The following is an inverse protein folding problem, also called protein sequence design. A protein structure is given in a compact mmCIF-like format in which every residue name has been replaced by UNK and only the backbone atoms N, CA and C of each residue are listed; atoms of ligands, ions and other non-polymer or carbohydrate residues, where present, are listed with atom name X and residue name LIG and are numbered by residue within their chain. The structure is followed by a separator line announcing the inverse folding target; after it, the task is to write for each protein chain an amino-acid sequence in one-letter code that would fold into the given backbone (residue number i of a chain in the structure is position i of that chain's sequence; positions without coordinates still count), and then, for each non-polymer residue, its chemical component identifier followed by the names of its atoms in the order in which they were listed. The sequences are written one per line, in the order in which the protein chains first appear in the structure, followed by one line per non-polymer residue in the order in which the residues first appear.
data_IF_850589022076
#
_entry.id   IF_850589022076
#
_cell.length_a   1.000
_cell.length_b   1.000
_cell.length_c   1.000
_cell.angle_alpha   90.00
_cell.angle_beta   90.00
_cell.angle_gamma   90.00
#
_symmetry.space_group_name_H-M   'P 1'
#
loop_
_entity.id
_entity.type
_entity.pdbx_description
1 polymer ?
#
# COMPACT_ATOMS: atom_id res chain seq x y z
N UNK A 1 -8.35 -33.09 -6.66
CA UNK A 1 -9.56 -32.47 -6.98
C UNK A 1 -9.50 -31.32 -6.22
N UNK A 2 -9.25 -30.32 -6.79
CA UNK A 2 -9.28 -28.77 -6.30
C UNK A 2 -10.40 -27.94 -6.17
N UNK A 3 -10.86 -28.33 -4.60
CA UNK A 3 -12.34 -27.76 -4.62
C UNK A 3 -13.29 -26.32 -5.40
N UNK A 4 -14.28 -26.85 -5.72
CA UNK A 4 -14.48 -26.11 -6.75
C UNK A 4 -15.01 -24.38 -6.39
N UNK A 5 -15.23 -24.41 -4.95
CA UNK A 5 -15.35 -23.41 -3.90
C UNK A 5 -14.24 -22.23 -4.17
N UNK A 6 -13.05 -22.69 -4.53
CA UNK A 6 -12.06 -21.84 -4.39
C UNK A 6 -12.54 -20.94 -5.48
N UNK A 7 -12.79 -21.16 -6.67
CA UNK A 7 -13.13 -20.01 -8.01
C UNK A 7 -14.37 -19.86 -8.15
N UNK A 8 -14.92 -19.69 -6.88
CA UNK A 8 -16.09 -18.88 -6.83
C UNK A 8 -16.48 -17.25 -6.25
N UNK A 9 -17.39 -16.66 -7.14
CA UNK A 9 -17.27 -14.97 -6.98
C UNK A 9 -17.40 -14.76 -5.50
N UNK A 10 -16.14 -13.60 -5.64
CA UNK A 10 -16.13 -13.10 -3.97
C UNK A 10 -15.19 -14.39 -3.19
N UNK A 11 -14.77 -15.05 -3.22
CA UNK A 11 -13.95 -16.27 -2.90
C UNK A 11 -12.48 -15.92 -3.77
N UNK A 12 -12.54 -16.72 -4.59
CA UNK A 12 -11.68 -15.85 -5.62
C UNK A 12 -10.90 -14.92 -6.14
N UNK A 13 -9.46 -14.21 -5.97
CA UNK A 13 -9.39 -13.18 -6.51
C UNK A 13 -8.23 -13.24 -7.98
N UNK A 14 -9.31 -12.87 -9.05
CA UNK A 14 -9.05 -13.23 -10.43
C UNK A 14 -8.51 -12.10 -11.19
N UNK A 15 -7.24 -12.35 -11.37
CA UNK A 15 -6.67 -10.82 -11.93
C UNK A 15 -7.09 -10.03 -12.53
N UNK A 16 -8.22 -10.71 -13.63
CA UNK A 16 -8.93 -9.33 -14.29
C UNK A 16 -9.41 -7.95 -13.29
N UNK A 17 -10.25 -8.67 -12.46
CA UNK A 17 -10.83 -7.86 -11.39
C UNK A 17 -9.44 -6.90 -10.15
N UNK A 18 -8.55 -7.33 -10.56
CA UNK A 18 -7.45 -6.61 -10.34
C UNK A 18 -6.59 -5.24 -11.28
N UNK A 19 -6.42 -5.99 -12.83
CA UNK A 19 -6.58 -5.37 -13.58
C UNK A 19 -7.41 -4.10 -14.29
N UNK A 20 -8.83 -4.32 -13.98
CA UNK A 20 -9.67 -3.83 -14.22
C UNK A 20 -10.19 -2.63 -13.48
N UNK A 21 -9.10 -2.64 -12.09
CA UNK A 21 -9.45 -1.50 -11.38
C UNK A 21 -8.33 -0.32 -11.79
N UNK A 22 -7.23 -0.73 -13.04
CA UNK A 22 -6.66 0.85 -13.92
C UNK A 22 -7.31 1.82 -14.04
N UNK A 23 -6.99 2.99 -13.94
CA UNK A 23 -8.18 4.15 -14.14
C UNK A 23 -8.38 3.88 -15.61
N UNK A 24 -8.86 3.69 -16.15
CA UNK A 24 -9.48 4.29 -17.92
C UNK A 24 -8.81 5.27 -17.87
N UNK A 25 -8.04 5.23 -19.25
CA UNK A 25 -6.56 6.26 -19.76
C UNK A 25 -7.66 7.57 -19.92
N UNK A 26 -7.83 8.31 -19.68
CA UNK A 26 -8.89 9.49 -19.88
C UNK A 26 -7.58 10.32 -21.06
N UNK A 27 -7.69 10.30 -21.93
CA UNK A 27 -7.10 10.65 -22.84
C UNK A 27 -6.98 12.43 -22.68
N UNK A 28 -6.50 12.50 -21.54
CA UNK A 28 -5.64 13.96 -21.26
C UNK A 28 -4.80 14.00 -20.68
N UNK A 29 -3.90 15.31 -21.90
CA UNK A 29 -2.70 15.67 -21.77
C UNK A 29 -1.60 14.56 -21.74
N UNK A 30 -0.98 13.99 -23.25
CA UNK A 30 0.04 14.05 -23.07
C UNK A 30 1.03 14.57 -22.42
N UNK A 31 2.01 14.50 -21.31
CA UNK A 31 3.17 15.06 -20.99
C UNK A 31 3.96 14.46 -22.15
N UNK A 32 4.68 15.10 -23.15
CA UNK A 32 5.43 14.58 -23.77
C UNK A 32 6.34 14.17 -23.30
N UNK A 33 6.97 12.37 -23.57
CA UNK A 33 8.00 12.39 -22.71
C UNK A 33 9.37 13.01 -23.85
N UNK A 34 10.05 13.76 -22.78
CA UNK A 34 11.05 14.17 -23.32
C UNK A 34 12.29 13.15 -23.77
N UNK A 35 12.16 12.78 -24.83
CA UNK A 35 13.59 11.60 -25.20
C UNK A 35 14.46 11.73 -24.52
N UNK A 36 14.99 10.53 -23.74
CA UNK A 36 16.20 10.55 -23.71
C UNK A 36 17.21 10.55 -25.13
N UNK A 37 18.02 11.46 -25.09
CA UNK A 37 19.24 11.82 -26.03
C UNK A 37 20.01 11.06 -25.02
N UNK A 38 20.56 9.62 -25.93
CA UNK A 38 21.99 9.21 -25.72
C UNK A 38 22.70 9.57 -25.60
N UNK A 39 24.11 9.56 -25.24
CA UNK A 39 25.25 10.28 -24.75
C UNK A 39 25.54 11.57 -23.89
N UNK A 40 25.43 11.66 -22.98
CA UNK A 40 26.44 12.38 -21.88
C UNK A 40 26.62 11.99 -20.93
N UNK A 41 27.84 11.42 -21.00
CA UNK A 41 28.69 10.35 -19.66
C UNK A 41 28.72 11.71 -18.54
N UNK A 42 27.61 11.44 -16.99
CA UNK A 42 27.58 12.05 -16.27
C UNK A 42 29.32 12.03 -15.36
N UNK A 43 29.55 12.69 -15.70
CA UNK A 43 30.43 12.87 -14.68
C UNK A 43 30.20 13.01 -12.86
N UNK A 44 30.36 11.73 -12.35
CA UNK A 44 30.28 11.92 -10.96
C UNK A 44 31.27 12.99 -10.17
N UNK A 45 30.32 14.05 -9.64
CA UNK A 45 30.71 14.56 -8.28
C UNK A 45 29.91 14.64 -7.80
N UNK A 46 30.21 14.43 -6.41
CA UNK A 46 29.63 14.21 -4.77
C UNK A 46 28.86 15.43 -4.63
N UNK A 47 27.59 15.76 -4.58
CA UNK A 47 27.37 16.55 -3.90
C UNK A 47 25.76 17.13 -4.42
N UNK A 48 24.61 16.59 -3.93
CA UNK A 48 23.16 17.09 -4.39
C UNK A 48 22.56 17.05 -5.58
N UNK A 49 21.42 15.89 -5.32
CA UNK A 49 20.25 15.40 -6.59
C UNK A 49 19.51 16.50 -6.56
N UNK A 50 20.07 17.81 -7.52
CA UNK A 50 19.27 18.91 -8.04
C UNK A 50 19.41 18.89 -9.30
N UNK A 51 18.27 18.21 -9.49
CA UNK A 51 18.10 18.58 -11.59
C UNK A 51 17.63 19.90 -11.42
N UNK A 52 18.27 20.85 -12.26
CA UNK A 52 18.44 22.60 -12.44
C UNK A 52 17.06 22.70 -13.31
N UNK A 53 15.52 22.78 -13.50
CA UNK A 53 15.13 22.96 -14.24
C UNK A 53 14.26 24.31 -14.41
N UNK A 54 13.76 25.15 -13.64
CA UNK A 54 13.08 26.17 -13.47
C UNK A 54 14.19 27.35 -12.50
N UNK A 55 14.02 28.92 -13.64
CA UNK A 55 14.54 29.78 -12.97
C UNK A 55 13.47 30.75 -12.74
N UNK A 56 12.96 31.03 -12.24
CA UNK A 56 11.94 32.60 -11.98
C UNK A 56 12.24 33.79 -11.62
N UNK A 57 11.55 34.50 -11.58
CA UNK A 57 11.66 35.88 -10.94
C UNK A 57 11.41 35.70 -9.29
N UNK A 58 11.74 36.62 -8.63
CA UNK A 58 12.00 36.58 -7.22
C UNK A 58 10.68 37.10 -6.90
N UNK A 59 9.99 36.34 -5.30
CA UNK A 59 8.42 37.42 -5.21
C UNK A 59 8.92 37.53 -3.27
N UNK A 60 8.52 38.30 -2.74
CA UNK A 60 8.85 38.75 -1.48
C UNK A 60 8.12 37.56 -0.43
N UNK A 61 8.90 36.78 -0.09
CA UNK A 61 8.75 35.50 0.92
C UNK A 61 9.94 35.04 0.45
N UNK A 62 10.17 34.72 -0.69
CA UNK A 62 11.03 33.30 -1.24
C UNK A 62 12.56 33.62 -0.69
N UNK A 63 12.70 31.92 -0.31
CA UNK A 63 14.34 32.29 0.74
C UNK A 63 15.45 33.38 -0.20
N UNK A 64 16.08 34.00 0.30
CA UNK A 64 17.46 34.45 -0.22
C UNK A 64 18.33 33.73 -0.93
N UNK A 65 18.17 32.70 -0.15
CA UNK A 65 19.64 31.55 -0.41
C UNK A 65 19.60 30.98 -1.60
N UNK A 66 18.15 30.88 -2.39
CA UNK A 66 17.88 30.01 -3.32
C UNK A 66 17.82 30.87 -4.97
N UNK A 67 18.68 32.41 -4.29
CA UNK A 67 19.04 33.12 -5.70
C UNK A 67 19.78 32.69 -6.96
N UNK A 68 19.86 32.57 -7.85
CA UNK A 68 20.51 33.04 -8.83
C UNK A 68 21.10 33.63 -9.61
N UNK A 69 22.52 33.63 -8.59
CA UNK A 69 22.96 35.24 -9.06
C UNK A 69 23.77 35.39 -10.68
N UNK A 70 23.75 34.46 -11.38
CA UNK A 70 23.87 34.59 -13.13
C UNK A 70 22.83 34.88 -13.77
N UNK A 71 21.48 34.62 -13.61
CA UNK A 71 20.10 34.96 -13.78
C UNK A 71 20.18 36.47 -13.24
N UNK A 72 19.99 36.64 -12.33
CA UNK A 72 20.13 37.90 -12.08
C UNK A 72 20.98 38.82 -12.20
N UNK A 73 22.17 38.58 -12.88
CA UNK A 73 23.22 39.85 -13.18
C UNK A 73 23.00 40.00 -14.99
N UNK A 74 22.41 38.67 -15.33
CA UNK A 74 21.61 39.22 -16.83
C UNK A 74 20.55 39.70 -17.00
N UNK A 75 19.60 39.64 -16.17
CA UNK A 75 18.50 40.31 -16.52
C UNK A 75 18.13 41.58 -15.62
N UNK A 76 18.92 41.86 -14.31
CA UNK A 76 19.27 43.46 -13.83
C UNK A 76 17.63 42.83 -12.69
N UNK A 77 16.91 41.70 -12.52
CA UNK A 77 16.17 41.23 -11.77
C UNK A 77 16.12 40.12 -10.93
N UNK A 78 15.89 40.01 -9.54
CA UNK A 78 15.83 39.36 -8.42
C UNK A 78 15.70 37.75 -9.25
N UNK A 79 16.42 36.89 -9.43
CA UNK A 79 15.39 35.42 -10.21
C UNK A 79 16.30 34.34 -8.58
N UNK A 80 14.94 33.23 -8.30
CA UNK A 80 15.11 32.26 -7.78
C UNK A 80 14.88 31.07 -8.62
N UNK A 81 16.16 30.07 -7.88
CA UNK A 81 16.21 28.96 -8.35
C UNK A 81 15.16 28.14 -7.78
N UNK A 82 14.34 27.76 -8.69
CA UNK A 82 12.94 26.81 -8.32
C UNK A 82 13.55 25.12 -8.17
N UNK A 83 13.60 24.57 -7.15
CA UNK A 83 13.91 23.18 -6.50
C UNK A 83 12.54 22.20 -7.05
N UNK A 84 12.42 22.11 -8.25
CA UNK A 84 11.63 20.81 -7.73
C UNK A 84 12.37 19.58 -6.91
N UNK A 85 11.63 19.25 -5.97
CA UNK A 85 11.86 18.08 -4.76
C UNK A 85 11.18 16.57 -5.79
N UNK A 86 12.38 16.15 -6.46
CA UNK A 86 12.18 14.84 -7.38
C UNK A 86 12.15 14.39 -6.06
N UNK A 87 10.68 13.89 -5.38
CA UNK A 87 10.31 12.95 -4.61
C UNK A 87 10.07 11.59 -5.27
N UNK A 88 11.23 11.00 -5.35
CA UNK A 88 10.38 9.36 -6.19
C UNK A 88 8.90 9.10 -4.91
N UNK A 89 7.54 9.10 -5.56
CA UNK A 89 6.99 9.09 -5.15
C UNK A 89 6.44 7.34 -4.97
N UNK A 90 6.94 6.84 -3.96
CA UNK A 90 7.47 5.44 -3.55
C UNK A 90 5.85 4.90 -2.48
N UNK A 91 5.08 4.13 -3.07
CA UNK A 91 4.12 3.35 -2.61
C UNK A 91 4.48 1.66 -2.67
N UNK A 92 4.09 1.83 -1.24
CA UNK A 92 4.93 0.09 -0.37
C UNK A 92 3.57 -0.36 -0.36
N UNK A 93 3.05 -1.55 -0.94
CA UNK A 93 1.64 -2.28 -0.79
C UNK A 93 1.95 -3.42 0.26
N UNK A 94 0.93 -3.55 1.39
CA UNK A 94 1.40 -4.99 2.08
C UNK A 94 0.03 -5.51 1.71
N UNK A 95 0.23 -6.92 1.28
CA UNK A 95 -1.21 -7.72 1.52
C UNK A 95 -0.89 -8.80 2.71
N UNK A 96 -2.45 -8.66 3.02
CA UNK A 96 -2.49 -9.46 4.11
C UNK A 96 -3.07 -11.02 3.99
N UNK A 97 -2.90 -12.23 3.93
CA UNK A 97 -3.66 -13.30 3.04
C UNK A 97 -3.33 -14.55 4.32
N UNK A 98 -3.13 -13.87 5.46
CA UNK A 98 -3.11 -14.95 6.39
C UNK A 98 -4.54 -15.40 6.91
N UNK A 99 -4.64 -16.24 7.77
CA UNK A 99 -5.90 -17.05 8.23
C UNK A 99 -7.07 -16.00 8.86
N UNK A 100 -7.19 -15.25 9.51
CA UNK A 100 -7.54 -14.19 9.57
C UNK A 100 -8.13 -13.17 8.42
N UNK A 101 -7.91 -13.39 7.20
CA UNK A 101 -8.08 -12.86 6.41
C UNK A 101 -9.03 -13.46 5.14
N UNK A 102 -8.98 -14.97 5.76
CA UNK A 102 -9.18 -15.76 4.35
C UNK A 102 -10.74 -16.59 4.89
N UNK A 103 -11.75 -15.13 5.29
CA UNK A 103 -13.16 -15.34 5.94
C UNK A 103 -13.93 -14.99 5.53
N UNK A 104 -14.88 -14.29 5.66
CA UNK A 104 -16.35 -13.32 5.12
C UNK A 104 -17.72 -13.97 5.66
N UNK A 105 -18.48 -13.37 5.73
CA UNK A 105 -19.77 -13.22 6.17
C UNK A 105 -20.66 -12.74 4.76
N UNK A 106 -20.24 -11.91 4.13
CA UNK A 106 -20.41 -10.92 3.43
C UNK A 106 -20.68 -11.41 1.52
N UNK A 107 -20.21 -10.79 0.96
CA UNK A 107 -20.59 -11.01 -0.35
C UNK A 107 -19.15 -11.74 -0.84
N UNK A 108 -18.21 -11.33 -0.15
CA UNK A 108 -16.37 -11.54 -0.40
C UNK A 108 -15.16 -11.92 1.20
N UNK A 109 -14.36 -12.57 0.64
CA UNK A 109 -13.61 -12.35 1.62
C UNK A 109 -12.97 -11.10 1.92
N UNK A 110 -11.96 -11.04 3.30
CA UNK A 110 -11.69 -9.75 3.68
C UNK A 110 -10.74 -9.58 2.86
N UNK A 111 -9.50 -10.75 2.25
CA UNK A 111 -8.35 -10.90 1.46
C UNK A 111 -8.75 -10.32 0.37
N UNK A 112 -9.91 -10.79 -0.32
CA UNK A 112 -10.28 -9.99 -1.50
C UNK A 112 -10.64 -8.53 -1.68
N UNK A 113 -11.11 -8.05 -0.97
CA UNK A 113 -11.19 -6.70 -0.54
C UNK A 113 -10.20 -6.05 -0.02
N UNK A 114 -9.20 -6.70 0.41
CA UNK A 114 -7.51 -5.93 0.57
C UNK A 114 -7.04 -5.79 -0.10
N UNK A 115 -6.93 -7.14 -1.10
CA UNK A 115 -6.36 -7.19 -2.61
C UNK A 115 -6.90 -5.72 -3.53
N UNK A 116 -7.97 -5.79 -3.48
CA UNK A 116 -8.84 -4.90 -4.64
C UNK A 116 -8.52 -3.27 -4.26
N UNK A 117 -8.38 -3.13 -2.99
CA UNK A 117 -8.05 -1.62 -2.32
C UNK A 117 -6.79 -1.62 -2.22
N UNK A 118 -5.81 -2.65 -2.22
CA UNK A 118 -4.40 -2.49 -2.96
C UNK A 118 -4.09 -1.73 -4.27
N UNK A 119 -4.67 -3.04 -5.18
CA UNK A 119 -4.70 -2.67 -6.29
C UNK A 119 -5.12 -1.49 -7.09
N UNK A 120 -5.93 -1.27 -6.40
CA UNK A 120 -6.95 0.70 -6.65
C UNK A 120 -5.46 1.71 -6.21
N UNK A 121 -4.90 1.23 -5.04
CA UNK A 121 -3.91 2.47 -4.34
C UNK A 121 -2.67 2.72 -5.04
N UNK A 122 -2.44 1.31 -5.41
CA UNK A 122 -1.31 0.93 -6.38
C UNK A 122 -1.44 1.47 -8.31
N UNK A 123 -2.67 1.08 -8.42
CA UNK A 123 -2.66 2.25 -10.12
C UNK A 123 -2.63 3.40 -9.67
N UNK A 124 -3.49 4.32 -8.90
CA UNK A 124 -3.13 5.24 -8.25
C UNK A 124 -1.81 6.12 -8.79
N UNK A 125 -0.70 5.09 -7.58
CA UNK A 125 0.21 5.86 -7.69
C UNK A 125 0.88 5.76 -9.09
N UNK A 126 1.30 4.21 -9.70
CA UNK A 126 1.42 4.28 -11.03
C UNK A 126 0.44 5.58 -11.67
N UNK A 127 -0.39 5.77 -12.03
CA UNK A 127 -1.30 7.19 -12.27
C UNK A 127 -0.24 8.49 -11.94
N UNK A 128 0.41 8.63 -10.68
CA UNK A 128 1.18 9.36 -10.62
C UNK A 128 2.50 9.54 -10.91
N UNK A 129 2.98 8.44 -11.76
CA UNK A 129 4.18 8.04 -12.14
C UNK A 129 5.10 7.65 -11.05
N UNK A 130 4.30 7.16 -10.11
CA UNK A 130 5.26 7.15 -9.07
C UNK A 130 5.51 5.36 -8.96
N UNK A 131 6.92 5.00 -8.20
CA UNK A 131 6.81 3.19 -8.09
C UNK A 131 6.59 2.28 -6.72
N UNK A 132 5.64 1.86 -7.14
CA UNK A 132 5.30 0.68 -6.42
C UNK A 132 6.05 -0.37 -5.97
N UNK A 133 6.01 -0.69 -4.70
CA UNK A 133 6.31 -2.60 -4.23
C UNK A 133 5.45 -2.90 -3.69
N UNK A 134 5.51 -4.54 -3.75
CA UNK A 134 4.30 -4.74 -2.77
C UNK A 134 5.20 -6.39 -1.96
N UNK A 135 4.55 -6.53 -0.74
CA UNK A 135 4.39 -7.35 0.41
C UNK A 135 3.79 -8.16 0.71
N UNK A 136 3.65 -9.55 0.35
CA UNK A 136 2.50 -10.01 0.56
C UNK A 136 2.81 -11.46 1.92
N UNK A 137 2.32 -11.34 2.61
CA UNK A 137 1.93 -12.37 4.13
C UNK A 137 1.36 -13.05 3.82
N UNK A 138 1.52 -14.61 3.73
CA UNK A 138 0.65 -15.68 3.41
C UNK A 138 1.06 -17.14 4.23
N UNK A 139 0.34 -17.89 4.29
CA UNK A 139 0.37 -19.47 5.65
C UNK A 139 1.59 -19.99 4.77
N UNK A 140 2.15 -19.27 3.63
CA UNK A 140 3.63 -19.88 2.88
C UNK A 140 5.03 -18.72 3.26
N UNK A 141 4.79 -17.81 4.00
CA UNK A 141 5.42 -16.89 4.78
C UNK A 141 5.69 -15.51 3.96
N UNK A 142 6.89 -14.87 4.16
CA UNK A 142 6.64 -13.56 3.37
C UNK A 142 7.36 -13.34 2.31
N UNK A 143 6.48 -12.48 1.23
CA UNK A 143 7.27 -12.55 -0.40
C UNK A 143 7.15 -11.10 -0.50
N UNK A 144 7.97 -10.56 -0.71
CA UNK A 144 8.34 -9.06 -1.48
C UNK A 144 8.78 -8.83 -3.18
N UNK A 145 8.34 -8.01 -3.55
CA UNK A 145 8.98 -7.61 -4.74
C UNK A 145 9.02 -6.13 -4.43
N UNK A 146 10.43 -5.29 -5.04
CA UNK A 146 10.77 -3.58 -5.01
C UNK A 146 10.12 -3.10 -5.49
N UNK A 147 9.96 -1.64 -5.14
CA UNK A 147 9.42 -0.34 -5.74
C UNK A 147 9.95 -0.55 -7.49
N UNK A 148 9.16 -0.74 -8.56
CA UNK A 148 9.43 -0.30 -9.71
C UNK A 148 8.71 1.02 -10.71
N UNK A 149 8.46 1.83 -11.31
CA UNK A 149 7.09 2.79 -11.93
C UNK A 149 6.39 1.54 -13.29
N UNK A 150 5.93 2.34 -13.25
CA UNK A 150 4.54 1.89 -14.29
C UNK A 150 3.95 0.65 -15.05
N UNK A 151 2.80 0.59 -15.63
CA UNK A 151 1.87 -0.46 -15.91
C UNK A 151 1.92 -1.56 -15.29
N UNK A 152 3.00 -2.15 -16.72
CA UNK A 152 3.52 -3.84 -16.97
C UNK A 152 3.91 -4.31 -15.42
N UNK A 153 4.88 -3.49 -14.79
CA UNK A 153 5.35 -3.49 -13.35
C UNK A 153 3.80 -3.71 -12.27
N UNK A 154 3.04 -2.81 -12.11
CA UNK A 154 1.83 -2.65 -11.75
C UNK A 154 1.24 -4.29 -11.87
N UNK A 155 1.28 -4.41 -13.22
CA UNK A 155 -0.07 -5.47 -13.26
C UNK A 155 0.60 -7.00 -13.29
N UNK A 156 2.44 -6.94 -12.97
CA UNK A 156 3.05 -8.00 -12.57
C UNK A 156 2.53 -8.54 -10.90
N UNK A 157 2.32 -6.89 -10.22
CA UNK A 157 2.02 -7.00 -8.63
C UNK A 157 0.71 -7.42 -8.72
N UNK A 158 -0.29 -7.29 -9.89
CA UNK A 158 -1.34 -7.84 -9.66
C UNK A 158 -1.29 -9.42 -9.73
N UNK A 159 -1.01 -9.68 -10.21
CA UNK A 159 -0.46 -10.90 -11.37
C UNK A 159 0.02 -11.96 -9.65
N UNK A 160 1.34 -11.31 -9.05
CA UNK A 160 1.32 -11.70 -7.57
C UNK A 160 0.58 -11.91 -6.65
N UNK A 161 -0.20 -10.93 -6.33
CA UNK A 161 -1.46 -11.21 -5.46
C UNK A 161 -2.49 -12.11 -5.79
N UNK A 162 -2.81 -12.33 -6.92
CA UNK A 162 -3.88 -13.38 -7.50
C UNK A 162 -3.23 -14.48 -6.96
N UNK A 163 -1.87 -14.89 -7.66
CA UNK A 163 -1.28 -16.38 -7.81
C UNK A 163 -1.39 -16.62 -5.91
N UNK A 164 -0.38 -15.98 -5.22
CA UNK A 164 -0.59 -15.82 -3.34
C UNK A 164 -1.54 -15.64 -3.14
N UNK A 165 -3.21 -15.53 -3.23
CA UNK A 165 -4.30 -15.18 -2.26
C UNK A 165 -4.57 -17.02 -3.21
N UNK A 166 -4.74 -17.90 -4.15
CA UNK A 166 -5.18 -18.90 -4.99
C UNK A 166 -3.82 -19.83 -3.78
N UNK A 167 -2.93 -19.87 -3.35
CA UNK A 167 -1.91 -20.52 -2.83
C UNK A 167 -2.45 -20.39 -1.23
N UNK A 168 -2.87 -19.06 -0.72
CA UNK A 168 -3.16 -19.39 0.84
C UNK A 168 -4.38 -19.87 1.05
N UNK A 169 -5.63 -19.80 0.20
CA UNK A 169 -6.64 -21.01 -0.20
C UNK A 169 -6.27 -22.44 -0.13
N UNK A 170 -4.88 -22.71 -0.70
CA UNK A 170 -5.23 -23.83 -0.81
C UNK A 170 -3.97 -24.10 0.32
N UNK A 171 -3.74 -23.38 1.20
CA UNK A 171 -2.50 -23.97 2.33
C UNK A 171 -3.53 -24.86 3.15
N UNK A 172 -2.08 -25.60 4.11
CA UNK A 172 -3.21 -26.44 5.05
C UNK A 172 -3.02 -26.03 6.89
N UNK A 173 -3.78 -25.29 7.35
CA UNK A 173 -3.19 -25.33 8.33
C UNK A 173 -1.98 -25.27 8.98
N UNK A 174 -1.12 -24.48 9.09
CA UNK A 174 0.02 -24.54 9.84
C UNK A 174 0.21 -23.40 10.70
N UNK A 175 1.73 -22.93 11.30
CA UNK A 175 2.03 -22.25 11.78
C UNK A 175 1.88 -20.65 11.24
N UNK A 176 1.43 -20.19 12.24
CA UNK A 176 0.74 -18.71 11.70
C UNK A 176 1.81 -17.84 11.31
N UNK A 177 1.57 -17.14 10.08
CA UNK A 177 3.04 -16.09 9.65
C UNK A 177 2.75 -14.93 10.32
N UNK A 178 3.60 -14.36 11.35
CA UNK A 178 3.66 -13.25 11.91
C UNK A 178 3.11 -11.75 10.88
N UNK A 179 2.52 -10.98 11.25
CA UNK A 179 2.28 -9.96 10.71
C UNK A 179 3.89 -8.77 11.01
N UNK A 180 4.37 -8.93 11.79
CA UNK A 180 5.69 -8.28 12.54
C UNK A 180 6.55 -9.17 11.38
N UNK A 181 6.79 -9.93 10.79
CA UNK A 181 7.36 -9.89 9.80
C UNK A 181 7.34 -9.51 8.48
N UNK A 182 6.25 -9.06 8.23
CA UNK A 182 6.29 -8.46 6.99
C UNK A 182 6.29 -6.82 7.26
N UNK A 183 5.28 -6.52 8.28
CA UNK A 183 5.92 -5.15 8.63
C UNK A 183 7.61 -5.01 9.03
N UNK A 184 8.13 -5.79 9.44
CA UNK A 184 10.12 -5.65 9.71
C UNK A 184 10.52 -5.38 7.93
N UNK A 185 10.16 -6.15 7.43
CA UNK A 185 10.03 -6.20 6.03
C UNK A 185 9.84 -4.88 4.91
N UNK A 186 8.99 -4.37 5.77
CA UNK A 186 8.78 -2.93 5.00
C UNK A 186 9.25 -1.95 5.44
N UNK A 187 9.86 -1.64 6.75
CA UNK A 187 10.63 -0.87 7.56
C UNK A 187 12.23 -1.04 6.97
N UNK A 188 12.24 -2.07 6.24
CA UNK A 188 13.67 -2.14 5.77
C UNK A 188 13.66 -1.96 4.24
N UNK A 189 12.36 -2.30 3.49
CA UNK A 189 12.35 -1.79 2.04
C UNK A 189 11.85 -0.41 1.83
N UNK A 190 11.37 -0.07 2.69
CA UNK A 190 10.32 1.45 2.46
C UNK A 190 11.65 2.46 2.92
N UNK A 191 11.64 3.37 1.47
CA UNK A 191 12.77 4.49 2.34
C UNK A 191 11.71 5.41 3.35
N UNK A 192 12.89 6.54 3.49
CA UNK A 192 11.82 7.72 4.16
C UNK A 192 11.14 8.33 3.26
N UNK A 193 9.79 8.93 3.65
CA UNK A 193 9.08 9.76 2.75
C UNK A 193 7.53 8.77 1.95
N UNK A 194 8.18 7.40 1.72
CA UNK A 194 7.40 6.31 1.43
C UNK A 194 5.75 6.41 1.76
N UNK A 195 5.03 6.32 0.87
CA UNK A 195 3.90 5.57 1.05
C UNK A 195 3.55 4.44 1.63
N UNK A 196 3.16 3.79 2.85
CA UNK A 196 3.14 2.35 3.08
C UNK A 196 1.49 2.03 3.16
N UNK A 197 0.77 0.96 2.52
CA UNK A 197 -0.49 0.95 2.61
C UNK A 197 -0.75 -1.00 3.15
N UNK A 198 -1.43 -0.89 4.04
CA UNK A 198 -1.17 -2.52 4.99
C UNK A 198 -2.99 -2.30 5.04
N UNK A 199 -3.19 -3.60 4.48
CA UNK A 199 -4.99 -4.27 3.73
C UNK A 199 -4.83 -5.10 5.00
N UNK A 200 -5.23 -5.11 6.09
CA UNK A 200 -5.10 -6.67 7.34
C UNK A 200 -6.77 -6.01 8.31
N UNK A 201 -7.19 -6.72 8.82
CA UNK A 201 -8.11 -7.12 10.20
C UNK A 201 -7.37 -6.83 11.48
N UNK A 202 -8.18 -6.35 12.26
CA UNK A 202 -7.78 -6.10 13.37
C UNK A 202 -7.26 -7.23 14.70
N UNK A 203 -6.27 -7.84 13.98
CA UNK A 203 -6.00 -9.43 14.60
C UNK A 203 -4.50 -9.06 15.07
N UNK A 204 -3.62 -9.52 16.27
CA UNK A 204 -2.67 -9.51 16.15
C UNK A 204 -1.91 -8.12 16.71
N UNK A 205 -2.56 -7.25 16.65
CA UNK A 205 -1.98 -5.84 17.19
C UNK A 205 -0.69 -6.04 18.33
N UNK A 206 -1.38 -6.77 19.23
CA UNK A 206 -0.34 -6.37 20.34
C UNK A 206 0.71 -6.91 20.25
N UNK A 207 0.87 -7.83 19.33
CA UNK A 207 2.44 -8.11 18.83
C UNK A 207 3.10 -6.94 18.16
N UNK A 208 2.40 -6.56 17.16
CA UNK A 208 2.39 -5.47 16.13
C UNK A 208 3.14 -4.28 16.45
N UNK A 209 2.74 -3.84 17.14
CA UNK A 209 2.55 -2.20 17.71
C UNK A 209 4.25 -1.66 17.30
N UNK A 210 5.06 -2.16 18.29
CA UNK A 210 6.44 -2.13 17.93
C UNK A 210 6.72 -1.66 16.23
N UNK A 211 6.78 -2.92 15.79
CA UNK A 211 6.70 -2.68 14.25
C UNK A 211 6.10 -1.70 13.49
N UNK A 212 4.83 -1.54 13.68
CA UNK A 212 4.29 -0.63 13.44
C UNK A 212 4.67 0.81 13.42
N UNK A 213 4.89 0.95 14.76
CA UNK A 213 5.71 2.49 15.06
C UNK A 213 6.71 2.68 14.77
N UNK A 214 7.51 1.63 14.49
CA UNK A 214 8.57 1.66 13.42
C UNK A 214 8.65 2.10 12.48
N UNK A 215 7.60 1.16 11.20
CA UNK A 215 7.04 1.71 10.22
C UNK A 215 6.63 3.21 10.39
N UNK A 216 5.85 3.30 10.56
CA UNK A 216 5.16 4.23 10.61
C UNK A 216 6.70 6.18 10.73
N UNK A 217 7.56 5.41 11.30
CA UNK A 217 8.34 6.49 11.72
C UNK A 217 9.09 7.19 10.50
N UNK A 218 8.61 8.03 9.97
CA UNK A 218 9.34 8.69 8.54
C UNK A 218 8.34 8.76 7.65
N UNK A 219 7.23 7.45 7.86
CA UNK A 219 6.71 7.45 5.86
C UNK A 219 4.96 7.67 6.60
N UNK A 220 4.19 7.77 5.04
CA UNK A 220 2.78 7.77 5.52
C UNK A 220 2.53 6.20 5.17
N UNK A 221 1.93 5.59 6.60
CA UNK A 221 1.17 4.68 6.86
C UNK A 221 -0.11 4.85 7.09
N UNK A 222 -0.45 4.50 5.98
CA UNK A 222 -2.18 4.04 6.09
C UNK A 222 -2.26 2.23 6.42
N UNK A 223 -2.77 2.08 7.33
CA UNK A 223 -3.82 1.04 7.73
C UNK A 223 -5.61 0.64 7.24
N UNK A 224 -5.39 0.09 6.09
CA UNK A 224 -6.92 -0.10 5.98
C UNK A 224 -7.14 -1.66 6.51
N UNK A 225 -8.11 -0.96 7.25
CA UNK A 225 -9.03 -1.98 8.41
C UNK A 225 -9.88 -3.07 7.69
N UNK A 226 -9.92 -4.23 6.96
CA UNK A 226 -10.67 -4.98 6.34
C UNK A 226 -11.85 -5.33 7.43
N UNK A 227 -13.19 -4.58 7.69
CA UNK A 227 -14.24 -5.55 8.59
C UNK A 227 -14.62 -6.68 7.87
N UNK A 228 -15.29 -8.02 8.46
CA UNK A 228 -16.82 -8.19 8.47
C UNK A 228 -18.20 -7.59 8.59
N UNK A 229 -19.18 -7.83 7.64
CA UNK A 229 -19.83 -7.50 8.14
C UNK A 229 -20.95 -7.95 9.53
N UNK A 230 -20.51 -9.43 10.21
CA UNK A 230 -20.17 -9.94 11.31
C UNK A 230 -20.05 -9.38 12.46
N UNK A 231 -18.80 -8.75 12.19
CA UNK A 231 -17.96 -7.66 13.20
C UNK A 231 -18.39 -6.56 13.96
N UNK A 232 -19.03 -5.93 12.60
CA UNK A 232 -19.62 -4.35 12.39
C UNK A 232 -21.55 -4.28 13.17
N UNK A 233 -21.96 -5.46 12.59
CA UNK A 233 -23.57 -6.06 12.84
C UNK A 233 -23.92 -7.11 13.35
N UNK A 234 -23.04 -7.73 14.23
CA UNK A 234 -23.76 -9.24 14.57
C UNK A 234 -24.86 -9.40 15.12
N UNK A 235 -25.48 -10.66 14.93
CA UNK A 235 -26.89 -10.57 15.30
C UNK A 235 -26.94 -10.80 16.58
N UNK A 236 -28.23 -10.38 17.28
CA UNK A 236 -28.84 -10.32 18.94
C UNK A 236 -28.43 -11.83 19.05
N UNK A 237 -29.07 -12.84 18.32
CA UNK A 237 -28.94 -13.87 18.42
C UNK A 237 -27.82 -14.71 19.14
N UNK A 238 -27.82 -16.13 19.86
CA UNK A 238 -26.45 -16.44 19.87
C UNK A 238 -26.21 -17.40 18.89
N UNK A 239 -24.81 -17.24 18.16
CA UNK A 239 -24.68 -18.33 17.08
C UNK A 239 -24.26 -19.39 17.33
N UNK A 240 -24.12 -20.68 16.99
CA UNK A 240 -23.65 -21.82 17.07
C UNK A 240 -22.08 -21.44 16.21
N UNK A 241 -20.91 -21.65 17.20
CA UNK A 241 -19.36 -21.81 16.84
C UNK A 241 -18.97 -22.87 17.23
N UNK A 242 -18.28 -23.32 16.17
CA UNK A 242 -17.10 -24.79 16.61
C UNK A 242 -15.92 -24.32 16.25
N UNK A 243 -15.27 -24.67 17.08
CA UNK A 243 -13.42 -24.46 17.37
C UNK A 243 -12.74 -25.70 18.03
N UNK A 244 -12.19 -25.88 17.09
CA UNK A 244 -11.06 -27.35 17.30
C UNK A 244 -12.25 -28.65 17.98
N UNK A 245 -13.51 -28.79 17.28
CA UNK A 245 -14.02 -29.59 17.47
C UNK A 245 -15.51 -29.28 18.57
N UNK A 246 -15.16 -28.56 19.18
CA UNK A 246 -15.94 -28.41 20.34
C UNK A 246 -16.93 -27.47 19.79
N UNK A 247 -18.10 -27.30 19.96
CA UNK A 247 -19.25 -27.15 19.60
C UNK A 247 -19.77 -25.55 20.67
N UNK A 248 -20.00 -24.56 20.24
CA UNK A 248 -20.87 -23.58 21.80
C UNK A 248 -21.29 -22.98 21.09
N UNK A 249 -22.59 -22.06 21.89
CA UNK A 249 -23.47 -21.11 21.28
C UNK A 249 -22.75 -19.85 21.73
N UNK A 250 -21.90 -18.69 21.14
CA UNK A 250 -21.58 -17.36 21.72
C UNK A 250 -22.24 -16.54 20.74
N UNK A 251 -22.42 -15.16 22.07
CA UNK A 251 -22.68 -13.92 21.57
C UNK A 251 -21.92 -12.87 20.98
N UNK A 252 -21.97 -12.75 19.74
CA UNK A 252 -20.58 -11.86 18.95
C UNK A 252 -20.64 -10.47 19.79
N UNK A 253 -19.84 -9.62 20.06
CA UNK A 253 -20.12 -8.54 20.30
C UNK A 253 -19.83 -7.52 18.68
N UNK A 254 -20.17 -6.19 18.39
CA UNK A 254 -19.70 -5.88 17.54
C UNK A 254 -17.90 -5.42 17.69
N UNK A 255 -17.30 -5.22 16.85
CA UNK A 255 -16.21 -5.14 17.10
C UNK A 255 -15.71 -3.06 17.35
N UNK A 256 -15.17 -3.07 18.83
CA UNK A 256 -14.64 -1.75 19.08
C UNK A 256 -13.51 -1.07 17.93
N UNK A 257 -14.10 -0.54 17.37
CA UNK A 257 -13.33 -0.08 16.02
C UNK A 257 -13.08 1.47 16.49
N UNK A 258 -13.82 2.39 17.05
CA UNK A 258 -13.13 3.25 17.78
C UNK A 258 -11.98 2.86 18.64
N UNK A 259 -11.53 2.03 19.50
CA UNK A 259 -10.50 1.78 20.18
C UNK A 259 -9.11 1.59 19.04
N UNK A 260 -10.01 0.14 18.08
CA UNK A 260 -8.36 -0.21 17.22
C UNK A 260 -8.31 0.95 16.08
N UNK A 261 -8.99 2.22 15.87
CA UNK A 261 -8.77 3.85 15.23
C UNK A 261 -7.51 4.26 15.78
N UNK A 262 -7.79 4.42 17.26
CA UNK A 262 -7.32 5.30 18.06
C UNK A 262 -5.90 4.42 18.47
N UNK A 263 -5.82 3.54 18.79
CA UNK A 263 -4.36 2.75 18.75
C UNK A 263 -3.67 2.56 17.69
N UNK A 264 -4.17 2.86 16.73
CA UNK A 264 -3.29 2.88 15.16
C UNK A 264 -3.07 3.98 14.85
N UNK A 265 -3.78 4.61 15.32
CA UNK A 265 -3.79 6.47 15.21
C UNK A 265 -2.32 6.89 16.45
N UNK A 266 -2.30 6.67 17.67
CA UNK A 266 -1.61 6.42 18.44
C UNK A 266 0.26 6.21 18.11
N UNK A 267 0.14 4.91 17.25
CA UNK A 267 1.04 4.32 17.20
C UNK A 267 1.85 5.08 15.58
N UNK A 268 1.02 6.38 15.31
CA UNK A 268 1.79 7.00 13.87
C UNK A 268 1.17 6.68 12.59
N UNK A 269 -0.10 5.74 12.93
CA UNK A 269 -0.53 5.59 11.41
C UNK A 269 -2.07 6.21 10.84
N UNK A 270 -2.36 5.91 9.81
CA UNK A 270 -3.31 6.78 9.41
C UNK A 270 -4.31 5.13 9.18
N UNK A 271 -5.18 5.20 10.22
CA UNK A 271 -6.15 4.34 10.26
C UNK A 271 -7.50 4.36 8.90
N UNK A 272 -7.80 3.44 7.77
CA UNK A 272 -8.60 3.97 7.35
C UNK A 272 -9.69 2.49 7.35
N UNK A 273 -11.00 2.66 7.13
CA UNK A 273 -11.78 1.57 7.26
C UNK A 273 -12.14 1.15 5.67
N UNK A 274 -12.51 0.24 5.39
CA UNK A 274 -12.45 -0.25 4.18
C UNK A 274 -14.05 -0.96 3.96
N UNK A 275 -15.03 -0.26 3.46
CA UNK A 275 -16.37 -1.01 3.97
C UNK A 275 -16.65 -2.19 2.86
N UNK A 276 -17.92 -3.73 3.49
CA UNK A 276 -17.64 -4.48 2.63
C UNK A 276 -18.57 -4.29 1.45
#
# INVERSE_FOLDING_TARGET
MVAAWRQAPGIALPLRDLLDLRPGATRGARARPMARRSGVMPSHQPGSGMDLREIRAYVPGDDPRRLDPSATARTGTPHVRALHEDRDDITLLIADFRAPMLWGTGATLRSVRGALHLAASGWQAVGRQGAVGLIVADPAGVRALPPAPGDRHMAGLCRLLADRHTTALAATPGPATPLTEALSLAASQAPSGARVILATAPDGWPSAQAALSRLARGRQLEVALILDPLELAPPARPLPVTHDGTARLARLQPADLARQMDLLSALGALPRRVDP
#
